data_IF_983705684888
#
_entry.id   IF_983705684888
#
_cell.length_a   1.000
_cell.length_b   1.000
_cell.length_c   1.000
_cell.angle_alpha   90.00
_cell.angle_beta   90.00
_cell.angle_gamma   90.00
#
_symmetry.space_group_name_H-M   'P 1'
#
loop_
_entity.id
_entity.type
_entity.pdbx_description
1 polymer ?
#
# COMPACT_ATOMS: atom_id res chain seq x y z
N UNK A 1 3.02 9.27 6.51
CA UNK A 1 1.67 8.27 7.35
C UNK A 1 2.48 6.95 8.30
N UNK A 2 2.53 6.56 9.79
CA UNK A 2 2.67 5.53 9.89
C UNK A 2 2.28 3.97 9.04
N UNK A 3 3.29 3.54 8.91
CA UNK A 3 2.73 2.25 8.13
C UNK A 3 3.08 0.89 9.62
N UNK A 4 2.11 0.40 9.83
CA UNK A 4 1.86 -0.83 11.28
C UNK A 4 1.52 -1.99 10.36
N UNK A 5 2.13 -2.99 10.78
CA UNK A 5 1.99 -4.36 10.18
C UNK A 5 3.21 -4.38 8.79
N UNK A 6 4.07 -3.94 9.21
CA UNK A 6 5.33 -3.87 7.60
C UNK A 6 6.16 -4.87 7.82
N UNK A 7 5.76 -6.13 8.51
CA UNK A 7 6.16 -7.40 8.51
C UNK A 7 5.60 -8.11 6.97
N UNK A 8 4.61 -7.87 7.42
CA UNK A 8 3.58 -8.45 5.73
C UNK A 8 4.34 -7.83 4.59
N UNK A 9 4.56 -6.43 4.37
CA UNK A 9 5.89 -5.77 3.47
C UNK A 9 6.54 -6.92 3.04
N UNK A 10 7.49 -7.37 4.07
CA UNK A 10 8.95 -7.70 4.43
C UNK A 10 8.74 -9.58 3.77
N UNK A 11 7.45 -9.84 4.25
CA UNK A 11 7.46 -11.57 3.91
C UNK A 11 7.04 -11.22 2.38
N UNK A 12 6.26 -10.32 1.94
CA UNK A 12 5.88 -10.22 0.33
C UNK A 12 7.13 -10.03 -0.14
N UNK A 13 7.74 -9.37 -0.13
CA UNK A 13 9.25 -9.18 -0.57
C UNK A 13 10.04 -10.31 -0.70
N UNK A 14 9.82 -11.39 0.34
CA UNK A 14 10.37 -12.59 0.21
C UNK A 14 10.09 -13.42 -0.22
N UNK A 15 8.32 -13.62 -0.73
CA UNK A 15 7.39 -14.20 -1.37
C UNK A 15 7.86 -13.71 -2.85
N UNK A 16 7.62 -12.64 -2.95
CA UNK A 16 7.61 -11.84 -4.60
C UNK A 16 8.71 -11.60 -4.73
N UNK A 17 10.36 -12.02 -4.83
CA UNK A 17 11.09 -11.23 -4.96
C UNK A 17 11.44 -10.08 -6.19
N UNK A 18 10.58 -10.89 -7.36
CA UNK A 18 10.77 -9.73 -8.62
C UNK A 18 10.14 -8.71 -8.22
N UNK A 19 8.98 -8.54 -7.51
CA UNK A 19 8.49 -7.00 -7.01
C UNK A 19 9.20 -6.45 -5.74
N UNK A 20 9.95 -6.92 -5.17
CA UNK A 20 10.72 -6.50 -4.06
C UNK A 20 11.10 -4.86 -4.24
N UNK A 21 11.27 -4.60 -5.08
CA UNK A 21 11.68 -2.72 -5.32
C UNK A 21 10.83 -2.00 -5.07
N UNK A 22 9.56 -2.50 -5.93
CA UNK A 22 7.87 -2.37 -6.10
C UNK A 22 7.79 -1.84 -4.90
N UNK A 23 7.59 -2.98 -4.31
CA UNK A 23 6.99 -3.07 -2.77
C UNK A 23 7.62 -1.83 -1.58
N UNK A 24 9.07 -1.77 -1.96
CA UNK A 24 10.06 -0.94 -1.29
C UNK A 24 9.64 0.22 -1.41
N UNK A 25 9.60 0.59 -2.51
CA UNK A 25 9.22 2.00 -3.17
C UNK A 25 8.06 2.39 -2.86
N UNK A 26 6.42 1.33 -2.59
CA UNK A 26 5.62 1.96 -2.25
C UNK A 26 5.55 2.05 -0.91
N UNK A 27 6.34 1.25 0.12
CA UNK A 27 6.65 1.76 1.18
C UNK A 27 6.86 2.78 1.42
N UNK A 28 8.01 2.96 1.06
CA UNK A 28 8.91 4.67 1.40
C UNK A 28 7.91 5.64 1.08
N UNK A 29 7.52 5.84 -0.10
CA UNK A 29 6.37 6.48 -0.71
C UNK A 29 5.33 7.15 0.47
N UNK A 30 4.66 5.70 1.13
CA UNK A 30 3.81 5.82 2.17
C UNK A 30 4.03 6.28 3.53
N UNK A 31 5.02 5.46 4.10
CA UNK A 31 5.62 5.94 5.03
C UNK A 31 6.54 7.64 5.01
N UNK A 32 6.55 8.11 3.85
CA UNK A 32 7.18 9.68 4.07
C UNK A 32 6.33 10.89 3.76
N UNK A 33 5.35 10.50 3.17
CA UNK A 33 3.99 11.62 3.02
C UNK A 33 2.75 11.27 3.65
N UNK A 34 2.31 12.99 4.18
CA UNK A 34 1.28 12.43 4.75
C UNK A 34 -0.04 12.75 3.73
N UNK A 35 -0.78 11.41 3.78
CA UNK A 35 -2.02 12.09 3.00
C UNK A 35 -3.14 12.01 3.61
N UNK A 36 -4.11 13.28 3.58
CA UNK A 36 -5.10 13.47 4.70
C UNK A 36 -5.83 13.46 3.62
N UNK A 37 -6.96 12.56 2.90
CA UNK A 37 -7.46 12.29 1.88
C UNK A 37 -7.67 11.43 1.04
N UNK A 38 -8.70 10.78 0.42
CA UNK A 38 -8.41 9.39 -0.55
C UNK A 38 -7.90 10.14 -2.12
N UNK A 39 -8.25 11.75 -1.90
CA UNK A 39 -7.83 12.40 -3.03
C UNK A 39 -6.91 12.83 -3.40
N UNK A 40 -5.92 12.82 -2.44
CA UNK A 40 -4.47 13.04 -1.84
C UNK A 40 -3.89 11.63 -1.91
N UNK A 41 -3.77 10.31 -1.96
CA UNK A 41 -3.60 9.51 -2.51
C UNK A 41 -3.95 9.08 -3.91
N UNK A 42 -5.28 9.62 -4.51
CA UNK A 42 -5.24 9.15 -5.81
C UNK A 42 -3.90 10.03 -7.01
N UNK A 43 -3.79 11.24 -6.01
CA UNK A 43 -2.35 11.72 -6.96
C UNK A 43 -0.93 11.43 -7.34
N UNK A 44 -0.98 10.43 -6.47
CA UNK A 44 0.58 9.58 -6.29
C UNK A 44 0.62 8.17 -6.62
N UNK A 45 -1.17 7.04 -6.44
CA UNK A 45 -1.46 6.22 -5.99
C UNK A 45 -2.37 5.88 -7.18
N UNK A 46 -2.56 6.67 -9.04
CA UNK A 46 -3.47 6.57 -10.28
C UNK A 46 -4.62 5.30 -9.43
N UNK A 47 -3.83 4.42 -9.21
CA UNK A 47 -4.19 3.23 -9.66
C UNK A 47 -5.12 2.14 -8.70
N UNK A 48 -5.07 3.16 -7.34
CA UNK A 48 -5.72 2.97 -6.09
C UNK A 48 -7.09 2.38 -5.88
N UNK A 49 -7.48 1.66 -5.57
CA UNK A 49 -9.22 1.61 -5.50
C UNK A 49 -9.44 1.43 -3.52
N UNK A 50 -10.70 2.51 -3.63
CA UNK A 50 -10.87 2.16 -2.31
C UNK A 50 -12.06 2.85 -1.38
N UNK A 51 -12.53 2.37 -0.63
CA UNK A 51 -14.40 2.31 0.26
C UNK A 51 -13.42 2.61 1.56
N UNK A 52 -14.71 3.66 2.10
CA UNK A 52 -14.36 3.77 3.42
C UNK A 52 -13.05 3.89 4.22
N UNK A 53 -12.89 3.32 4.80
CA UNK A 53 -11.16 3.02 5.22
C UNK A 53 -10.62 1.78 4.53
N UNK A 54 -10.80 0.90 3.89
CA UNK A 54 -10.24 0.18 2.95
C UNK A 54 -9.82 0.36 1.51
N UNK A 55 -8.20 -0.16 1.63
CA UNK A 55 -7.85 0.68 -0.09
C UNK A 55 -7.11 -0.15 -0.15
N UNK A 56 -7.08 -0.52 -1.41
CA UNK A 56 -6.28 -1.43 -2.38
C UNK A 56 -5.20 -0.86 -3.06
N UNK A 57 -3.78 -0.97 -3.04
CA UNK A 57 -2.90 -0.42 -4.03
C UNK A 57 -1.89 -1.73 -4.90
N UNK A 58 -2.45 -1.63 -6.35
CA UNK A 58 -1.73 -2.23 -6.83
C UNK A 58 -0.32 -1.99 -7.11
N UNK A 59 0.23 -2.85 -7.08
CA UNK A 59 1.88 -3.04 -7.24
C UNK A 59 2.36 -2.55 -8.44
N UNK A 60 3.02 -1.76 -8.74
CA UNK A 60 3.48 -1.68 -10.23
C UNK A 60 4.28 -2.78 -10.63
N UNK A 61 4.57 -3.21 -11.88
CA UNK A 61 5.00 -4.46 -12.70
C UNK A 61 4.60 -5.68 -12.20
N UNK A 62 3.99 -5.84 -11.18
CA UNK A 62 3.45 -6.94 -10.69
C UNK A 62 2.13 -6.78 -10.88
N UNK A 63 1.39 -8.34 -10.12
CA UNK A 63 -0.25 -8.68 -9.88
C UNK A 63 -0.19 -8.72 -8.43
N UNK A 64 0.39 -7.92 -8.41
CA UNK A 64 0.15 -7.84 -6.44
C UNK A 64 -0.48 -6.71 -5.94
N UNK A 65 -1.46 -6.89 -5.16
CA UNK A 65 -2.46 -5.93 -4.66
C UNK A 65 -1.97 -6.01 -3.07
N UNK A 66 -1.51 -4.74 -2.56
CA UNK A 66 -1.50 -4.31 -1.12
C UNK A 66 -2.87 -3.78 -0.53
N UNK A 67 -2.98 -4.70 0.27
CA UNK A 67 -4.80 -4.26 1.25
C UNK A 67 -4.24 -4.15 2.32
N UNK A 68 -4.85 -2.19 2.86
CA UNK A 68 -4.92 -1.58 3.83
C UNK A 68 -6.07 -1.45 4.50
N UNK A 69 -6.12 -0.77 5.47
CA UNK A 69 -6.99 0.08 5.88
C UNK A 69 -5.95 1.27 6.79
N UNK A 70 -6.97 2.24 6.29
CA UNK A 70 -6.18 3.83 6.43
C UNK A 70 -7.20 4.42 7.61
N UNK A 71 -6.43 5.26 8.21
CA UNK A 71 -7.22 5.92 9.27
C UNK A 71 -6.04 7.56 8.96
N UNK A 72 -6.85 8.39 8.05
CA UNK A 72 -6.36 9.54 7.91
C UNK A 72 -6.12 10.08 9.16
N UNK A 73 -7.17 10.28 9.75
CA UNK A 73 -6.94 11.08 11.46
C UNK A 73 -5.79 10.89 11.87
N UNK A 74 -5.67 9.79 12.60
CA UNK A 74 -4.12 9.40 13.15
C UNK A 74 -3.16 9.31 12.05
N UNK A 75 -3.27 9.33 11.22
CA UNK A 75 -1.98 8.88 10.16
C UNK A 75 -1.38 7.62 10.25
N UNK A 76 -2.64 6.62 10.00
CA UNK A 76 -1.66 5.50 9.86
C UNK A 76 -2.49 4.32 9.30
N UNK A 77 -1.76 3.77 8.16
CA UNK A 77 -1.61 2.72 7.44
C UNK A 77 -1.25 1.38 7.95
N UNK A 78 -2.98 0.41 8.12
CA UNK A 78 -2.50 -0.54 8.94
C UNK A 78 -2.31 -1.73 7.71
N UNK A 79 -1.52 -2.56 7.32
CA UNK A 79 -0.93 -3.78 6.08
C UNK A 79 -2.06 -4.69 6.67
N UNK A 80 -2.55 -4.90 5.99
CA UNK A 80 -3.80 -6.59 6.10
C UNK A 80 -3.02 -7.14 5.02
N UNK A 81 -2.37 -7.30 4.26
CA UNK A 81 -1.84 -8.17 3.31
C UNK A 81 -1.20 -7.98 1.98
N UNK A 82 -0.17 -8.44 1.50
CA UNK A 82 0.23 -8.36 0.21
C UNK A 82 -0.43 -9.57 -0.72
N UNK A 83 -1.61 -9.67 -1.69
CA UNK A 83 -1.82 -10.83 -2.27
C UNK A 83 -2.09 -10.81 -4.10
N UNK A 84 -1.57 -11.80 -4.63
CA UNK A 84 -2.28 -12.03 -5.93
C UNK A 84 -3.30 -11.05 -6.54
N UNK A 85 -3.82 -9.82 -7.48
CA UNK A 85 -4.99 -9.29 -7.26
C UNK A 85 -5.25 -9.72 -8.91
N UNK A 86 -6.75 -9.87 -9.40
CA UNK A 86 -6.99 -9.66 -10.35
C UNK A 86 -7.50 -8.81 -10.76
N UNK A 87 -6.98 -7.69 -11.91
CA UNK A 87 -7.50 -6.65 -12.37
C UNK A 87 -8.64 -7.04 -13.25
#
# INVERSE_FOLDING_TARGET
>A
MKVVAASRLIEAQIRYPSAHEHIQGWYQIMSNTDFHSPEDLRKVFGDMRGFNSSFKFPIPESKLLARTLINFAAQVVLIDDVVPGNH
#
